data_IF_446335708473
#
_entry.id   IF_446335708473
#
_cell.length_a   1.000
_cell.length_b   1.000
_cell.length_c   1.000
_cell.angle_alpha   90.00
_cell.angle_beta   90.00
_cell.angle_gamma   90.00
#
_symmetry.space_group_name_H-M   'P 1'
#
loop_
_entity.id
_entity.type
_entity.pdbx_description
1 polymer ?
#
# COMPACT_ATOMS: atom_id res chain seq x y z
N UNK A 1 79.67 81.74 23.03
CA UNK A 1 79.19 80.92 21.96
C UNK A 1 78.53 80.13 21.92
N UNK A 2 77.18 80.62 22.27
CA UNK A 2 75.80 79.78 22.61
C UNK A 2 74.40 80.65 21.36
N UNK A 3 74.45 81.25 20.65
CA UNK A 3 73.58 82.14 19.53
C UNK A 3 73.39 81.53 18.69
N UNK A 4 74.31 80.72 17.53
CA UNK A 4 74.46 80.24 16.32
C UNK A 4 73.77 78.74 16.79
N UNK A 5 73.70 77.85 18.05
CA UNK A 5 73.43 76.41 18.28
C UNK A 5 71.62 76.71 18.29
N UNK A 6 71.17 77.84 19.22
CA UNK A 6 69.80 78.29 19.31
C UNK A 6 68.74 78.53 18.33
N UNK A 7 69.76 79.38 16.63
CA UNK A 7 68.83 79.34 15.52
C UNK A 7 69.04 77.80 15.22
N UNK A 8 69.93 77.54 14.82
CA UNK A 8 69.62 75.48 14.47
C UNK A 8 68.83 74.96 15.01
N UNK A 9 68.84 74.74 16.42
CA UNK A 9 67.81 74.29 17.30
C UNK A 9 66.67 74.20 16.89
N UNK A 10 66.18 75.80 16.58
CA UNK A 10 64.64 76.56 16.63
C UNK A 10 64.39 76.35 14.59
N UNK A 11 65.24 76.23 14.07
CA UNK A 11 65.33 75.32 12.22
C UNK A 11 65.32 74.09 12.39
N UNK A 12 65.93 73.07 13.07
CA UNK A 12 65.43 71.33 12.87
C UNK A 12 63.49 71.80 13.78
N UNK A 13 63.59 72.11 14.53
CA UNK A 13 62.19 72.40 15.44
C UNK A 13 61.13 72.66 14.45
N UNK A 14 61.41 73.63 14.12
CA UNK A 14 60.28 73.93 12.78
C UNK A 14 60.28 73.12 11.69
N UNK A 15 60.84 72.08 11.30
CA UNK A 15 61.40 71.45 10.33
C UNK A 15 60.36 70.26 10.49
N UNK A 16 60.75 69.23 12.20
CA UNK A 16 60.13 68.35 12.55
C UNK A 16 58.62 68.93 12.60
N UNK A 17 58.26 69.32 13.16
CA UNK A 17 56.73 70.28 13.43
C UNK A 17 55.72 70.05 12.24
N UNK A 18 56.89 70.81 11.42
CA UNK A 18 56.18 70.84 9.31
C UNK A 18 55.71 69.27 9.17
N UNK A 19 57.02 68.63 9.13
CA UNK A 19 56.71 67.02 8.72
C UNK A 19 55.69 66.24 9.54
N UNK A 20 55.50 66.63 10.72
CA UNK A 20 54.17 65.82 11.47
C UNK A 20 52.99 66.51 11.19
N UNK A 21 52.94 68.32 10.93
CA UNK A 21 51.71 68.20 9.99
C UNK A 21 51.32 68.04 8.92
N UNK A 22 52.68 67.63 8.14
CA UNK A 22 52.28 67.09 6.53
C UNK A 22 51.90 65.67 6.98
N UNK A 23 52.68 64.84 8.11
CA UNK A 23 51.93 63.56 8.07
C UNK A 23 50.38 63.27 8.83
N UNK A 24 50.15 64.41 9.51
CA UNK A 24 48.73 64.37 10.04
C UNK A 24 47.31 64.44 9.11
N UNK A 25 48.19 65.75 7.83
CA UNK A 25 46.99 65.99 6.93
C UNK A 25 47.07 64.64 6.01
N UNK A 26 48.35 63.86 5.75
CA UNK A 26 48.33 62.57 4.67
C UNK A 26 47.17 61.35 5.63
N UNK A 27 47.57 61.35 6.77
CA UNK A 27 46.96 60.58 7.38
C UNK A 27 45.14 60.74 7.85
N UNK A 28 45.08 62.01 7.44
CA UNK A 28 43.58 62.91 7.83
C UNK A 28 42.81 62.53 6.47
N UNK A 29 43.03 62.98 5.00
CA UNK A 29 43.49 62.33 3.66
C UNK A 29 43.27 61.39 3.61
N UNK A 30 43.98 59.88 3.81
CA UNK A 30 43.85 58.46 3.53
C UNK A 30 43.18 58.05 4.22
N UNK A 31 42.65 58.31 5.48
CA UNK A 31 41.28 58.16 6.17
C UNK A 31 40.20 58.25 5.15
N UNK A 32 39.92 59.67 5.02
CA UNK A 32 38.74 59.94 4.29
C UNK A 32 38.28 58.86 3.09
N UNK A 33 39.53 59.27 2.28
CA UNK A 33 39.84 58.81 0.74
C UNK A 33 39.54 56.81 1.40
N UNK A 34 39.47 55.97 2.49
CA UNK A 34 39.69 54.91 3.13
C UNK A 34 37.77 54.61 3.50
N UNK A 35 36.98 55.09 2.76
CA UNK A 35 35.93 55.01 3.15
C UNK A 35 35.16 53.54 2.46
N UNK A 36 35.01 53.02 3.63
CA UNK A 36 34.78 51.17 3.35
C UNK A 36 34.03 51.25 2.44
N UNK A 37 34.04 50.45 1.35
CA UNK A 37 33.09 50.43 -0.01
C UNK A 37 31.56 49.51 0.54
N UNK A 38 30.48 49.74 -0.17
CA UNK A 38 29.38 49.46 0.66
C UNK A 38 29.50 47.67 0.86
N UNK A 39 29.20 47.50 1.77
CA UNK A 39 28.97 45.72 2.34
C UNK A 39 27.93 45.00 1.78
N UNK A 40 28.18 44.81 0.37
CA UNK A 40 27.54 43.94 0.16
C UNK A 40 27.00 42.57 0.48
N UNK A 41 25.75 42.36 1.44
CA UNK A 41 25.52 41.14 1.98
C UNK A 41 24.80 40.12 0.66
N UNK A 42 25.89 39.62 0.20
CA UNK A 42 25.18 38.07 -0.75
C UNK A 42 24.79 37.35 -0.08
N UNK A 43 23.67 36.83 -0.29
CA UNK A 43 23.21 35.38 -0.17
C UNK A 43 22.47 34.76 -1.06
N UNK A 44 22.73 33.11 -1.13
CA UNK A 44 22.31 32.50 -1.72
C UNK A 44 20.72 31.98 -1.64
N UNK A 45 20.13 31.53 -2.54
CA UNK A 45 18.72 30.89 -1.85
C UNK A 45 18.85 29.53 -2.52
N UNK A 46 18.89 28.56 -1.54
CA UNK A 46 18.51 27.01 -2.63
C UNK A 46 17.38 26.56 -1.96
N UNK A 47 16.42 26.01 -3.55
CA UNK A 47 15.16 25.75 -3.51
C UNK A 47 15.38 24.03 -4.21
N UNK A 48 14.62 23.26 -3.42
CA UNK A 48 14.14 21.93 -4.35
C UNK A 48 13.56 21.96 -5.52
N UNK A 49 14.01 21.90 -6.75
CA UNK A 49 13.12 22.06 -7.65
C UNK A 49 12.49 20.46 -8.69
N UNK A 50 11.31 20.44 -8.05
CA UNK A 50 10.96 19.19 -9.13
C UNK A 50 10.31 19.12 -9.90
N UNK A 51 10.48 18.85 -11.15
CA UNK A 51 9.77 18.15 -12.63
C UNK A 51 8.40 17.03 -12.62
N UNK A 52 7.08 18.09 -12.61
CA UNK A 52 6.15 17.12 -12.56
C UNK A 52 5.83 17.05 -13.78
N UNK A 53 5.72 15.39 -14.45
CA UNK A 53 5.46 14.50 -15.74
C UNK A 53 3.82 13.72 -15.62
N UNK A 54 3.35 13.97 -16.44
CA UNK A 54 2.19 12.90 -16.51
C UNK A 54 2.48 11.21 -16.70
N UNK A 55 2.32 10.69 -15.98
CA UNK A 55 2.21 9.01 -15.96
C UNK A 55 1.51 8.22 -17.05
N UNK A 56 0.73 9.34 -17.83
CA UNK A 56 -0.18 9.04 -18.91
C UNK A 56 0.56 9.35 -20.39
N UNK A 57 0.46 8.91 -21.41
CA UNK A 57 0.30 10.11 -22.52
C UNK A 57 -1.12 10.43 -22.77
N UNK A 58 -1.25 11.76 -23.12
CA UNK A 58 -2.78 12.44 -23.50
C UNK A 58 -2.81 14.00 -24.12
N UNK A 59 -3.53 14.09 -23.64
CA UNK A 59 -4.05 15.64 -23.69
C UNK A 59 -4.44 16.69 -22.80
N UNK A 60 -3.47 17.51 -22.49
CA UNK A 60 -4.17 18.76 -21.60
C UNK A 60 -5.26 18.89 -22.15
N UNK A 61 -6.32 18.89 -20.94
CA UNK A 61 -7.36 19.50 -20.92
C UNK A 61 -7.73 20.45 -20.35
N UNK A 62 -7.28 20.62 -18.90
CA UNK A 62 -7.30 22.09 -18.03
C UNK A 62 -6.34 22.27 -17.26
N UNK A 63 -5.61 23.13 -17.25
CA UNK A 63 -4.47 24.01 -16.18
C UNK A 63 -5.50 24.28 -15.56
N UNK A 64 -5.36 23.91 -14.19
CA UNK A 64 -6.10 24.73 -12.91
C UNK A 64 -5.21 25.46 -11.79
N UNK A 65 -3.87 25.64 -12.40
CA UNK A 65 -2.83 26.76 -11.49
C UNK A 65 -2.12 27.27 -12.60
N UNK A 66 -1.68 28.37 -12.29
CA UNK A 66 -1.00 29.48 -13.19
C UNK A 66 0.37 29.71 -12.78
N UNK A 67 1.31 30.63 -13.60
CA UNK A 67 2.78 30.45 -12.70
C UNK A 67 2.81 31.20 -11.79
N UNK A 68 3.77 31.14 -10.61
CA UNK A 68 3.85 31.76 -9.50
C UNK A 68 2.84 31.32 -8.04
N UNK A 69 1.88 30.62 -8.30
CA UNK A 69 1.11 30.46 -7.55
C UNK A 69 1.40 28.75 -6.21
N UNK A 70 1.01 29.25 -5.30
CA UNK A 70 1.66 28.44 -4.28
C UNK A 70 0.66 27.20 -3.96
N UNK A 71 0.97 25.96 -4.41
CA UNK A 71 0.36 24.64 -4.58
C UNK A 71 0.85 23.88 -3.34
N UNK A 72 -0.15 23.10 -2.57
CA UNK A 72 0.06 22.30 -1.95
C UNK A 72 0.27 20.55 -2.28
N UNK A 73 0.64 19.61 -1.55
CA UNK A 73 0.92 18.22 -1.98
C UNK A 73 -0.62 17.80 -1.97
N UNK A 74 -1.02 17.51 -3.15
CA UNK A 74 -2.01 16.88 -3.42
C UNK A 74 -3.20 17.27 -4.17
N UNK A 75 -2.52 18.58 -4.26
CA UNK A 75 -3.18 19.73 -5.84
C UNK A 75 -3.37 19.33 -7.13
N UNK A 76 -4.66 19.03 -7.50
CA UNK A 76 -4.65 18.52 -8.84
C UNK A 76 -4.00 20.08 -9.83
N UNK A 77 -2.76 19.87 -10.60
CA UNK A 77 -2.52 21.00 -11.51
C UNK A 77 -2.61 21.15 -13.13
N UNK A 78 -2.70 19.94 -13.34
CA UNK A 78 -3.51 19.76 -14.79
C UNK A 78 -4.49 18.57 -14.76
N UNK A 79 -5.28 18.85 -15.99
CA UNK A 79 -5.88 17.83 -16.23
C UNK A 79 -5.64 17.02 -17.78
N UNK A 80 -5.62 15.52 -17.49
CA UNK A 80 -5.23 15.07 -18.77
C UNK A 80 -6.18 14.03 -19.44
N UNK A 81 -6.45 14.38 -20.20
CA UNK A 81 -7.41 13.05 -21.45
C UNK A 81 -6.63 11.93 -21.97
N UNK A 82 -6.78 11.07 -21.73
CA UNK A 82 -6.66 9.94 -22.71
C UNK A 82 -7.33 8.69 -22.96
N UNK A 83 -7.70 8.50 -24.13
CA UNK A 83 -8.96 7.72 -24.89
C UNK A 83 -7.99 6.33 -24.72
N UNK A 84 -6.74 6.25 -24.48
CA UNK A 84 -6.33 4.84 -24.37
C UNK A 84 -6.38 4.45 -22.49
N UNK A 85 -6.79 5.46 -21.51
CA UNK A 85 -7.12 5.29 -20.38
C UNK A 85 -8.50 4.91 -20.25
N UNK A 86 -9.55 5.23 -20.58
CA UNK A 86 -10.97 5.69 -21.13
C UNK A 86 -11.43 4.23 -21.49
N UNK A 87 -10.68 3.52 -22.67
CA UNK A 87 -10.98 2.53 -23.12
C UNK A 87 -10.50 1.56 -22.46
N UNK A 88 -9.40 1.47 -21.48
CA UNK A 88 -8.93 0.52 -20.99
C UNK A 88 -10.15 -0.25 -19.57
N UNK A 89 -10.40 1.46 -19.02
CA UNK A 89 -10.98 1.64 -17.80
C UNK A 89 -12.60 0.70 -18.23
N UNK A 90 -13.19 1.10 -19.15
CA UNK A 90 -14.34 0.27 -20.38
C UNK A 90 -13.84 -0.80 -19.87
N UNK A 91 -13.38 -1.81 -20.29
CA UNK A 91 -12.73 -3.17 -20.93
C UNK A 91 -12.51 -3.61 -19.98
N UNK A 92 -12.64 -2.67 -18.52
CA UNK A 92 -12.16 -3.58 -16.98
C UNK A 92 -13.41 -3.50 -16.53
N UNK A 93 -14.29 -2.25 -16.78
CA UNK A 93 -15.98 -2.48 -16.47
C UNK A 93 -16.69 -3.30 -16.46
N UNK A 94 -16.33 -3.70 -18.11
CA UNK A 94 -17.14 -4.35 -18.72
C UNK A 94 -17.11 -5.80 -18.60
N UNK A 95 -15.77 -6.44 -18.41
CA UNK A 95 -15.14 -7.28 -17.69
C UNK A 95 -15.71 -7.56 -16.29
N UNK A 96 -16.00 -6.75 -15.27
CA UNK A 96 -16.11 -6.98 -14.43
C UNK A 96 -17.41 -7.12 -13.87
N UNK A 97 -18.64 -6.11 -15.20
CA UNK A 97 -20.18 -6.68 -15.18
C UNK A 97 -20.20 -8.15 -15.39
N UNK A 98 -19.62 -8.47 -16.48
CA UNK A 98 -19.65 -10.16 -16.94
C UNK A 98 -19.25 -10.86 -15.89
N UNK A 99 -18.09 -10.78 -15.21
CA UNK A 99 -17.68 -12.07 -13.74
C UNK A 99 -18.52 -11.58 -12.74
N UNK A 100 -19.15 -10.73 -12.75
CA UNK A 100 -20.47 -10.32 -11.53
C UNK A 100 -21.62 -10.98 -12.14
N UNK A 101 -21.84 -10.64 -13.37
CA UNK A 101 -23.35 -11.71 -13.91
C UNK A 101 -23.22 -13.32 -13.79
N UNK A 102 -21.54 -13.60 -14.18
CA UNK A 102 -21.73 -15.14 -14.11
C UNK A 102 -21.42 -15.77 -12.47
N UNK A 103 -21.01 -14.77 -11.55
CA UNK A 103 -21.46 -15.27 -10.52
C UNK A 103 -22.53 -15.23 -9.94
N UNK A 104 -23.18 -14.21 -10.27
CA UNK A 104 -24.53 -14.36 -9.82
C UNK A 104 -25.40 -15.45 -10.54
N UNK A 105 -24.78 -16.06 -11.81
CA UNK A 105 -25.38 -16.95 -11.91
C UNK A 105 -25.03 -18.44 -11.92
N UNK A 106 -23.85 -18.42 -11.09
CA UNK A 106 -23.48 -19.94 -10.18
C UNK A 106 -23.61 -19.84 -8.84
N UNK A 107 -24.63 -18.26 -8.21
CA UNK A 107 -24.88 -18.49 -7.20
C UNK A 107 -26.47 -19.03 -7.02
N UNK A 108 -27.38 -18.44 -7.91
CA UNK A 108 -28.22 -18.61 -8.04
C UNK A 108 -28.97 -20.29 -8.39
N UNK A 109 -28.45 -20.64 -9.22
CA UNK A 109 -28.75 -21.97 -10.10
C UNK A 109 -27.70 -22.79 -9.54
N UNK A 110 -26.51 -23.18 -9.92
CA UNK A 110 -25.61 -23.97 -9.94
C UNK A 110 -25.69 -24.97 -8.00
N UNK A 111 -25.30 -23.66 -7.16
CA UNK A 111 -25.33 -23.77 -5.75
C UNK A 111 -26.40 -24.11 -5.04
N UNK A 112 -27.49 -24.26 -5.20
CA UNK A 112 -28.77 -24.99 -4.83
C UNK A 112 -29.13 -25.98 -5.34
N UNK A 113 -28.63 -26.35 -6.51
CA UNK A 113 -28.52 -27.47 -7.02
C UNK A 113 -27.89 -28.61 -6.41
N UNK A 114 -26.28 -28.16 -6.36
CA UNK A 114 -25.66 -28.95 -5.94
C UNK A 114 -25.74 -29.26 -4.02
N UNK A 115 -26.08 -28.01 -3.43
CA UNK A 115 -26.43 -28.35 -2.10
C UNK A 115 -27.47 -29.54 -1.91
N UNK A 116 -28.43 -29.58 -2.71
CA UNK A 116 -29.98 -30.24 -2.77
C UNK A 116 -29.14 -31.46 -3.03
N UNK A 117 -28.61 -32.04 -3.70
CA UNK A 117 -28.07 -33.32 -4.62
C UNK A 117 -27.19 -34.07 -3.74
N UNK A 118 -26.13 -33.23 -2.96
CA UNK A 118 -25.27 -33.58 -1.60
C UNK A 118 -26.16 -33.75 -0.60
N UNK A 119 -27.35 -33.08 0.12
CA UNK A 119 -28.03 -33.58 0.79
C UNK A 119 -28.87 -35.12 0.33
N UNK A 120 -29.46 -35.09 -0.83
CA UNK A 120 -30.24 -36.18 -1.31
C UNK A 120 -28.92 -37.38 -1.00
N UNK A 121 -28.23 -37.81 -1.31
CA UNK A 121 -26.41 -38.35 -0.85
C UNK A 121 -26.30 -38.53 0.33
N UNK A 122 -26.48 -37.70 1.54
CA UNK A 122 -26.38 -37.93 2.88
C UNK A 122 -27.63 -38.84 3.06
N UNK A 123 -29.14 -38.64 2.52
CA UNK A 123 -29.94 -38.80 3.51
C UNK A 123 -29.84 -40.49 2.97
N UNK A 124 -29.67 -41.03 1.41
CA UNK A 124 -29.45 -42.53 1.07
C UNK A 124 -28.33 -42.66 2.39
N UNK A 125 -27.13 -42.40 2.14
CA UNK A 125 -26.52 -42.99 3.40
C UNK A 125 -26.86 -42.75 4.39
N UNK A 126 -27.66 -42.28 5.19
CA UNK A 126 -29.04 -42.55 6.16
C UNK A 126 -29.31 -43.51 6.61
N UNK A 127 -30.31 -43.56 5.22
CA UNK A 127 -30.99 -45.42 4.84
C UNK A 127 -30.32 -45.98 4.73
N UNK A 128 -28.74 -46.56 4.61
CA UNK A 128 -28.17 -47.28 4.42
C UNK A 128 -27.70 -47.85 5.64
N UNK A 129 -27.20 -47.16 6.95
CA UNK A 129 -26.96 -46.82 7.94
C UNK A 129 -28.24 -47.55 8.95
N UNK A 130 -29.28 -47.12 8.55
CA UNK A 130 -30.41 -47.46 9.45
C UNK A 130 -30.71 -49.40 9.15
N UNK A 131 -30.34 -49.29 8.01
CA UNK A 131 -30.51 -50.87 7.48
C UNK A 131 -30.04 -51.74 8.19
N UNK A 132 -28.82 -51.20 7.62
CA UNK A 132 -27.66 -52.12 8.24
C UNK A 132 -27.25 -52.05 9.79
N UNK A 133 -27.51 -50.88 10.57
CA UNK A 133 -28.05 -51.41 12.29
C UNK A 133 -29.04 -52.10 12.20
N UNK A 134 -30.53 -52.32 11.77
CA UNK A 134 -31.26 -53.17 11.48
C UNK A 134 -31.04 -54.62 11.33
N UNK A 135 -29.60 -54.78 10.62
CA UNK A 135 -29.40 -56.16 10.02
C UNK A 135 -28.37 -56.65 11.30
N UNK A 136 -27.87 -56.08 11.77
CA UNK A 136 -26.99 -55.84 12.69
C UNK A 136 -27.40 -56.43 14.20
N UNK A 137 -28.17 -55.59 14.63
CA UNK A 137 -29.12 -55.76 15.72
C UNK A 137 -29.62 -57.25 15.61
N UNK A 138 -30.28 -57.48 14.54
CA UNK A 138 -30.79 -58.68 14.54
C UNK A 138 -29.92 -59.89 14.90
N UNK A 139 -28.79 -59.89 13.77
CA UNK A 139 -27.80 -60.80 13.64
C UNK A 139 -27.31 -61.39 15.18
N UNK A 140 -26.97 -59.89 15.77
CA UNK A 140 -27.03 -59.95 17.27
C UNK A 140 -27.65 -61.02 18.15
N UNK A 141 -28.80 -60.34 18.09
CA UNK A 141 -29.98 -61.22 18.62
C UNK A 141 -30.24 -63.12 18.31
N UNK A 142 -29.63 -63.11 17.09
CA UNK A 142 -29.53 -64.68 16.54
C UNK A 142 -28.46 -65.21 17.04
N UNK A 143 -27.12 -64.50 17.22
CA UNK A 143 -26.55 -64.96 18.03
C UNK A 143 -25.76 -65.12 19.16
N UNK A 144 -26.88 -64.27 20.60
CA UNK A 144 -26.78 -64.51 21.79
C UNK A 144 -28.36 -65.49 21.81
N UNK A 145 -28.73 -65.91 20.79
CA UNK A 145 -29.67 -67.09 20.93
C UNK A 145 -28.88 -68.35 20.27
N UNK A 146 -27.98 -68.51 19.81
CA UNK A 146 -26.84 -69.45 19.18
C UNK A 146 -27.28 -70.10 18.09
N UNK A 147 -27.78 -69.17 17.10
CA UNK A 147 -28.69 -69.66 16.06
C UNK A 147 -27.80 -68.95 14.94
N UNK A 148 -26.56 -68.20 15.21
CA UNK A 148 -25.76 -67.55 14.12
C UNK A 148 -24.34 -67.94 14.27
N UNK A 149 -23.83 -67.86 13.99
CA UNK A 149 -21.86 -67.70 14.02
C UNK A 149 -21.27 -66.23 14.42
N UNK A 150 -20.44 -66.39 15.06
CA UNK A 150 -19.95 -65.34 15.48
C UNK A 150 -19.14 -64.71 14.20
N UNK A 151 -18.54 -65.30 13.38
CA UNK A 151 -18.20 -64.74 12.10
C UNK A 151 -19.41 -63.78 11.12
N UNK A 152 -20.56 -64.62 11.37
CA UNK A 152 -21.55 -63.85 10.54
C UNK A 152 -22.22 -62.14 11.35
N UNK A 153 -22.06 -62.37 12.77
CA UNK A 153 -22.31 -60.99 13.29
C UNK A 153 -21.55 -60.12 13.26
N UNK A 154 -19.82 -60.59 13.34
CA UNK A 154 -19.03 -59.50 12.83
C UNK A 154 -18.68 -58.93 11.44
N UNK A 155 -19.62 -59.88 10.40
CA UNK A 155 -19.41 -59.29 9.29
C UNK A 155 -20.42 -58.39 9.10
N UNK A 156 -21.85 -58.76 9.61
CA UNK A 156 -22.63 -57.81 9.67
C UNK A 156 -22.34 -56.75 10.76
N UNK A 157 -21.62 -56.47 11.92
CA UNK A 157 -20.82 -55.40 12.59
C UNK A 157 -19.54 -54.28 11.72
N UNK A 158 -19.18 -54.73 11.03
CA UNK A 158 -17.72 -54.66 9.80
C UNK A 158 -19.12 -53.80 8.84
N UNK A 159 -20.00 -54.24 8.31
CA UNK A 159 -20.89 -53.52 7.75
C UNK A 159 -21.16 -52.65 7.78
N UNK A 160 -21.96 -52.49 8.97
CA UNK A 160 -22.86 -50.94 9.78
C UNK A 160 -21.46 -50.00 10.00
N UNK A 161 -20.45 -50.72 10.06
CA UNK A 161 -19.62 -49.58 10.67
C UNK A 161 -18.91 -48.82 9.74
N UNK A 162 -18.88 -50.15 8.42
CA UNK A 162 -18.48 -49.47 7.35
C UNK A 162 -19.58 -48.10 6.43
N UNK A 163 -20.84 -48.28 6.40
CA UNK A 163 -21.95 -47.62 6.37
C UNK A 163 -21.96 -46.28 7.37
N UNK A 164 -21.67 -46.40 8.78
CA UNK A 164 -21.93 -45.22 9.04
C UNK A 164 -20.20 -44.44 9.02
N UNK A 165 -19.69 -44.99 8.23
CA UNK A 165 -18.54 -44.11 8.10
C UNK A 165 -18.54 -43.41 6.54
N UNK A 166 -19.37 -43.98 5.63
CA UNK A 166 -20.16 -43.48 4.53
C UNK A 166 -20.96 -42.27 4.91
N UNK A 167 -22.15 -42.71 5.65
CA UNK A 167 -22.82 -41.55 6.41
C UNK A 167 -21.82 -40.19 6.85
N UNK A 168 -21.15 -40.52 7.44
CA UNK A 168 -19.94 -39.24 8.20
C UNK A 168 -19.75 -38.87 6.68
N UNK A 169 -18.91 -39.33 5.62
CA UNK A 169 -18.60 -38.56 4.50
C UNK A 169 -19.46 -38.07 3.74
N UNK A 170 -20.69 -38.48 3.17
CA UNK A 170 -21.90 -37.74 2.78
C UNK A 170 -21.76 -36.71 3.90
N UNK A 171 -22.07 -36.67 4.85
CA UNK A 171 -22.56 -35.38 5.81
C UNK A 171 -21.47 -34.06 5.67
N UNK A 172 -20.17 -34.81 5.76
CA UNK A 172 -19.03 -33.70 5.49
C UNK A 172 -19.07 -33.34 3.86
N UNK A 173 -19.62 -33.84 2.71
CA UNK A 173 -19.67 -33.42 1.49
C UNK A 173 -20.92 -32.29 1.57
N UNK A 174 -21.94 -32.49 2.28
CA UNK A 174 -23.18 -31.54 2.40
C UNK A 174 -22.66 -30.26 2.95
N UNK A 175 -22.11 -30.20 4.16
CA UNK A 175 -21.61 -29.45 4.90
C UNK A 175 -20.50 -28.58 4.21
N UNK A 176 -19.55 -29.37 3.37
CA UNK A 176 -18.62 -27.64 2.23
C UNK A 176 -19.68 -27.52 1.32
N UNK A 177 -20.86 -28.67 0.83
CA UNK A 177 -21.48 -27.64 0.01
C UNK A 177 -22.43 -26.46 -0.05
N UNK A 178 -22.62 -26.59 1.31
CA UNK A 178 -23.58 -25.39 2.59
C UNK A 178 -22.45 -24.44 2.95
N UNK A 179 -21.55 -24.30 3.09
CA UNK A 179 -20.89 -23.71 4.17
C UNK A 179 -19.45 -23.12 2.43
N UNK A 180 -20.01 -23.56 1.48
CA UNK A 180 -19.11 -23.16 0.28
C UNK A 180 -17.55 -23.34 0.47
N UNK A 181 -17.10 -22.66 -0.53
CA UNK A 181 -15.57 -22.79 -0.74
C UNK A 181 -15.44 -21.37 0.47
N UNK A 182 -14.77 -22.29 1.76
CA UNK A 182 -14.06 -20.75 2.40
C UNK A 182 -12.81 -20.13 1.19
N UNK A 183 -13.40 -18.93 1.71
CA UNK A 183 -12.81 -17.52 1.28
C UNK A 183 -11.57 -18.37 1.84
N UNK A 184 -10.76 -18.86 1.25
CA UNK A 184 -9.17 -18.67 1.25
C UNK A 184 -8.49 -17.25 0.82
N UNK A 185 -8.21 -16.43 1.69
CA UNK A 185 -7.92 -14.87 1.58
C UNK A 185 -6.61 -14.72 0.87
#
# INVERSE_FOLDING_TARGET
>A
MNTSRKQKEKSIAIGLVSLVILIAILTIIGFFLTSKGDETIQGQAEATQVRISGKLPGRVTAFFVTEGEMVSKGDTLVEIFSSDAEAKLMQAEAMKNVYMAQNQKVDAGARKEVIAGAYDMWQKAVAGVEIAKKSYDRMEALYKKGVVSAQKRDEAEANYKAMAATERAAKSQYEMAKNGAQIED
#
